data_IF_317664725835
#
_entry.id   IF_317664725835
#
_cell.length_a   1.000
_cell.length_b   1.000
_cell.length_c   1.000
_cell.angle_alpha   90.00
_cell.angle_beta   90.00
_cell.angle_gamma   90.00
#
_symmetry.space_group_name_H-M   'P 1'
#
loop_
_entity.id
_entity.type
_entity.pdbx_description
1 polymer ?
#
# COMPACT_ATOMS: atom_id res chain seq x y z
N UNK A 1 -14.51 8.70 27.13
CA UNK A 1 -14.47 9.86 27.25
C UNK A 1 -13.66 10.50 25.88
N UNK A 2 -15.01 11.25 25.60
CA UNK A 2 -14.43 12.48 24.38
C UNK A 2 -13.52 13.30 24.29
N UNK A 3 -12.44 13.51 24.03
CA UNK A 3 -11.65 14.40 24.21
C UNK A 3 -11.88 15.62 23.30
N UNK A 4 -12.59 16.41 23.25
CA UNK A 4 -13.01 17.69 22.49
C UNK A 4 -12.17 18.71 22.26
N UNK A 5 -10.73 18.56 21.42
CA UNK A 5 -9.98 19.25 21.20
C UNK A 5 -10.56 20.69 20.48
N UNK A 6 -10.17 21.95 20.92
CA UNK A 6 -10.26 23.02 20.16
C UNK A 6 -9.25 23.72 19.59
N UNK A 7 -9.75 23.70 18.08
CA UNK A 7 -8.79 24.38 17.44
C UNK A 7 -9.07 26.13 17.15
N UNK A 8 -8.11 26.85 17.43
CA UNK A 8 -7.57 28.23 17.21
C UNK A 8 -7.79 28.01 15.97
N UNK A 9 -8.52 28.42 14.90
CA UNK A 9 -7.97 29.27 13.38
C UNK A 9 -7.63 30.79 13.77
N UNK A 10 -5.83 30.63 12.41
CA UNK A 10 -5.67 31.89 12.76
C UNK A 10 -6.67 33.21 11.75
N UNK A 11 -5.78 34.39 12.01
CA UNK A 11 -6.49 35.26 11.71
C UNK A 11 -6.48 35.35 10.14
N UNK A 12 -5.72 34.92 9.37
CA UNK A 12 -5.10 34.83 8.11
C UNK A 12 -6.15 33.83 7.44
N UNK A 13 -6.47 32.63 8.04
CA UNK A 13 -8.25 31.35 7.37
C UNK A 13 -8.82 32.64 8.00
N UNK A 14 -9.08 33.06 8.76
CA UNK A 14 -11.01 33.15 9.09
C UNK A 14 -10.55 34.65 8.73
N UNK A 15 -9.84 35.61 7.90
CA UNK A 15 -10.13 36.72 6.80
C UNK A 15 -10.36 36.16 5.63
N UNK A 16 -10.02 34.67 5.17
CA UNK A 16 -10.10 33.87 4.22
C UNK A 16 -11.89 33.71 4.11
N UNK A 17 -11.62 32.91 5.02
CA UNK A 17 -13.69 32.23 5.19
C UNK A 17 -14.79 33.46 5.15
N UNK A 18 -14.29 34.67 5.98
CA UNK A 18 -15.55 35.48 5.94
C UNK A 18 -15.09 36.12 4.32
N UNK A 19 -14.00 36.38 3.60
CA UNK A 19 -14.39 36.76 2.08
C UNK A 19 -14.74 35.80 1.15
N UNK A 20 -14.62 34.75 1.37
CA UNK A 20 -15.74 33.31 0.76
C UNK A 20 -16.96 33.50 0.94
N UNK A 21 -17.38 33.56 2.03
CA UNK A 21 -19.11 33.69 2.83
C UNK A 21 -19.40 34.76 2.20
N UNK A 22 -19.28 36.62 1.98
CA UNK A 22 -19.66 36.99 1.58
C UNK A 22 -19.68 37.05 -0.48
N UNK A 23 -18.23 36.28 -0.83
CA UNK A 23 -18.68 36.72 -2.24
C UNK A 23 -19.36 35.15 -2.65
N UNK A 24 -19.45 34.40 -1.88
CA UNK A 24 -20.45 33.06 -2.14
C UNK A 24 -21.72 32.84 -1.74
N UNK A 25 -22.52 34.16 -0.94
CA UNK A 25 -23.35 34.10 -0.01
C UNK A 25 -23.97 33.26 0.61
N UNK A 26 -22.61 32.82 1.51
CA UNK A 26 -23.07 30.98 2.24
C UNK A 26 -22.72 31.85 3.80
N UNK A 27 -23.38 31.23 4.27
CA UNK A 27 -22.90 31.03 5.71
C UNK A 27 -21.28 30.37 6.14
N UNK A 28 -20.68 31.41 7.25
CA UNK A 28 -19.38 30.93 7.51
C UNK A 28 -19.30 29.65 7.50
N UNK A 29 -20.21 28.59 8.31
CA UNK A 29 -20.24 27.17 9.08
C UNK A 29 -20.11 26.40 7.53
N UNK A 30 -20.97 26.98 6.60
CA UNK A 30 -21.25 26.34 5.18
C UNK A 30 -20.29 26.22 4.29
N UNK A 31 -19.15 27.50 4.73
CA UNK A 31 -17.72 27.30 3.87
C UNK A 31 -16.68 26.59 4.73
N UNK A 32 -16.85 26.70 5.82
CA UNK A 32 -15.84 25.80 6.96
C UNK A 32 -16.02 24.03 6.33
N UNK A 33 -17.49 23.93 6.45
CA UNK A 33 -17.92 22.08 6.23
C UNK A 33 -17.42 21.54 4.59
N UNK A 34 -17.59 22.43 3.85
CA UNK A 34 -17.17 22.50 2.32
C UNK A 34 -15.86 22.31 2.24
N UNK A 35 -14.98 22.94 2.79
CA UNK A 35 -13.57 23.17 3.05
C UNK A 35 -13.10 21.86 3.64
N UNK A 36 -13.46 21.32 4.70
CA UNK A 36 -13.53 20.06 5.48
C UNK A 36 -13.59 18.88 4.30
N UNK A 37 -15.20 19.11 3.83
CA UNK A 37 -14.86 18.27 2.65
C UNK A 37 -14.30 17.83 1.64
N UNK A 38 -14.05 18.79 1.12
CA UNK A 38 -12.58 19.02 0.04
C UNK A 38 -11.56 18.37 0.71
N UNK A 39 -11.24 19.19 1.61
CA UNK A 39 -9.70 18.24 2.64
C UNK A 39 -9.82 16.53 2.83
N UNK A 40 -10.97 16.55 3.31
CA UNK A 40 -11.52 14.90 3.33
C UNK A 40 -11.23 13.90 1.74
N UNK A 41 -11.38 14.42 1.29
CA UNK A 41 -11.70 13.78 -0.47
C UNK A 41 -10.43 14.10 -0.47
N UNK A 42 -9.52 14.78 -0.53
CA UNK A 42 -8.13 15.04 -1.26
C UNK A 42 -7.42 14.07 -0.14
N UNK A 43 -7.18 13.91 1.53
CA UNK A 43 -6.42 13.20 1.79
C UNK A 43 -6.68 11.44 1.59
N UNK A 44 -8.33 11.26 1.77
CA UNK A 44 -8.51 9.97 0.97
C UNK A 44 -8.36 9.79 -0.52
N UNK A 45 -7.97 10.76 -1.66
CA UNK A 45 -7.18 9.76 -2.77
C UNK A 45 -6.27 10.01 -2.34
N UNK A 46 -5.22 10.79 -1.83
CA UNK A 46 -4.12 10.52 -1.66
C UNK A 46 -3.63 9.58 -0.92
N UNK A 47 -4.99 8.68 0.01
CA UNK A 47 -4.83 7.62 0.70
C UNK A 47 -4.74 6.20 -0.39
N UNK A 48 -5.71 6.13 -1.32
CA UNK A 48 -5.75 5.63 -1.95
C UNK A 48 -4.47 5.66 -3.32
N UNK A 49 -4.05 6.81 -3.71
CA UNK A 49 -3.17 6.74 -4.34
C UNK A 49 -1.58 6.13 -3.51
N UNK A 50 -1.13 6.26 -2.57
CA UNK A 50 -0.43 5.54 -1.67
C UNK A 50 -1.04 4.03 -1.11
N UNK A 51 -2.08 3.78 -1.15
CA UNK A 51 -2.52 2.46 -0.70
C UNK A 51 -2.00 1.59 -1.94
N UNK A 52 -1.50 2.09 -3.32
CA UNK A 52 -1.04 1.28 -4.34
C UNK A 52 0.51 0.62 -4.37
N UNK A 53 1.13 1.59 -3.50
CA UNK A 53 2.36 0.92 -3.50
C UNK A 53 2.78 0.00 -3.04
N UNK A 54 2.90 -1.44 -3.45
CA UNK A 54 3.48 -2.82 -2.74
C UNK A 54 4.83 -2.60 -3.51
N UNK A 55 5.91 -2.79 -2.12
CA UNK A 55 7.56 -2.44 -2.36
C UNK A 55 7.78 -4.06 -2.11
N UNK A 56 8.81 -4.11 -2.83
CA UNK A 56 9.59 -5.24 -3.08
C UNK A 56 10.32 -5.25 -1.62
N UNK A 57 10.91 -5.76 -0.55
CA UNK A 57 12.14 -5.51 0.54
C UNK A 57 13.30 -6.90 -0.37
N UNK A 58 14.03 -6.22 -0.52
CA UNK A 58 15.15 -7.08 -1.46
C UNK A 58 15.60 -8.22 -0.27
N UNK A 59 15.70 -9.23 -0.27
CA UNK A 59 16.18 -10.34 0.28
C UNK A 59 17.59 -10.65 0.50
N UNK A 60 18.06 -9.93 1.91
CA UNK A 60 19.30 -10.21 2.76
C UNK A 60 20.44 -11.39 2.37
N UNK A 61 19.78 -12.66 1.86
CA UNK A 61 20.52 -13.61 2.31
C UNK A 61 19.75 -14.58 0.66
N UNK A 62 20.51 -13.85 -0.46
CA UNK A 62 19.53 -14.65 -1.51
C UNK A 62 19.93 -16.10 -1.55
N UNK A 63 19.05 -16.80 -1.87
CA UNK A 63 18.66 -18.34 -1.63
C UNK A 63 19.58 -18.69 -2.78
N UNK A 64 19.75 -20.21 -2.35
CA UNK A 64 21.21 -20.67 -3.46
C UNK A 64 20.40 -21.09 -4.85
N UNK A 65 21.56 -21.03 -5.64
CA UNK A 65 21.92 -20.55 -7.01
C UNK A 65 20.81 -21.74 -7.61
N UNK A 66 20.89 -22.93 -7.49
CA UNK A 66 20.49 -24.21 -7.78
C UNK A 66 19.05 -24.33 -7.30
N UNK A 67 18.28 -23.63 -6.64
CA UNK A 67 17.01 -23.32 -6.07
C UNK A 67 16.27 -22.23 -6.75
N UNK A 68 17.00 -21.59 -7.28
CA UNK A 68 16.94 -19.77 -8.31
C UNK A 68 16.34 -20.52 -9.66
N UNK A 69 17.51 -21.38 -10.19
CA UNK A 69 17.37 -22.05 -11.54
C UNK A 69 15.85 -23.03 -11.84
N UNK A 70 15.56 -23.24 -10.81
CA UNK A 70 14.01 -24.26 -10.38
C UNK A 70 13.13 -23.22 -11.07
N UNK A 71 13.08 -21.90 -10.90
CA UNK A 71 12.13 -21.16 -11.20
C UNK A 71 11.65 -20.96 -12.03
N UNK A 72 10.04 -21.31 -12.95
CA UNK A 72 9.73 -20.98 -13.80
C UNK A 72 8.43 -20.87 -13.70
N UNK A 73 7.64 -20.56 -15.50
CA UNK A 73 6.16 -20.08 -14.82
C UNK A 73 5.72 -21.08 -14.83
N UNK A 74 4.06 -20.48 -14.14
CA UNK A 74 3.11 -21.82 -13.29
C UNK A 74 3.78 -21.97 -11.78
N UNK A 75 4.91 -21.61 -11.40
CA UNK A 75 5.38 -21.83 -9.84
C UNK A 75 5.35 -20.63 -9.13
N UNK A 76 5.49 -21.15 -7.91
CA UNK A 76 5.41 -19.94 -6.74
C UNK A 76 6.35 -19.92 -6.39
N UNK A 77 6.79 -18.05 -6.07
CA UNK A 77 8.05 -18.04 -5.17
C UNK A 77 6.74 -16.71 -4.04
N UNK A 78 8.03 -17.07 -3.20
CA UNK A 78 7.83 -16.09 -1.79
C UNK A 78 8.85 -14.78 -1.72
N UNK A 79 7.99 -13.75 -1.91
CA UNK A 79 8.60 -12.26 -1.92
C UNK A 79 8.55 -11.50 -0.38
N UNK A 80 9.25 -10.67 0.31
CA UNK A 80 9.02 -9.71 1.64
C UNK A 80 8.38 -8.68 0.68
N UNK A 81 7.00 -8.40 1.12
CA UNK A 81 6.29 -7.22 0.71
C UNK A 81 6.00 -6.14 1.92
N UNK A 82 6.58 -4.87 0.95
CA UNK A 82 5.51 -3.78 2.13
C UNK A 82 4.53 -3.17 1.52
N UNK A 83 2.90 -2.94 2.43
CA UNK A 83 1.88 -2.41 1.35
C UNK A 83 2.17 -0.88 1.97
N UNK A 84 1.66 0.02 1.01
CA UNK A 84 1.39 1.20 1.69
C UNK A 84 2.47 1.44 2.65
N UNK A 85 2.00 2.44 3.37
CA UNK A 85 2.19 3.24 4.89
C UNK A 85 2.49 1.83 6.06
N UNK A 86 2.26 0.85 5.92
CA UNK A 86 2.46 -0.29 6.94
C UNK A 86 4.51 0.06 7.68
N UNK A 87 4.02 -0.24 8.67
CA UNK A 87 5.70 0.31 9.23
C UNK A 87 6.56 -1.17 8.62
N UNK A 88 5.55 -2.40 8.80
CA UNK A 88 6.04 -3.46 8.88
C UNK A 88 6.00 -4.09 6.96
N UNK A 89 7.02 -5.28 6.51
CA UNK A 89 6.63 -6.12 5.62
C UNK A 89 6.25 -7.35 6.27
N UNK A 90 5.95 -8.56 4.94
CA UNK A 90 4.93 -9.43 5.10
C UNK A 90 5.39 -10.35 3.88
N UNK A 91 5.77 -11.78 4.57
CA UNK A 91 5.97 -12.70 2.95
C UNK A 91 4.33 -13.39 2.85
N UNK A 92 5.00 -13.28 1.56
CA UNK A 92 3.53 -12.77 0.23
C UNK A 92 3.65 -14.01 -0.83
N UNK A 93 2.88 -15.16 -0.75
CA UNK A 93 3.06 -16.59 -1.58
C UNK A 93 2.50 -15.26 -3.28
N UNK A 94 3.01 -15.89 -4.30
CA UNK A 94 3.13 -15.11 -5.58
C UNK A 94 3.17 -16.41 -6.60
N UNK A 95 2.17 -15.98 -7.61
CA UNK A 95 2.08 -17.17 -9.19
C UNK A 95 3.04 -16.73 -9.90
N UNK A 96 4.15 -17.00 -10.19
CA UNK A 96 4.92 -16.87 -11.34
C UNK A 96 4.42 -16.67 -12.65
N UNK A 97 4.43 -15.55 -13.29
CA UNK A 97 3.43 -15.67 -14.10
C UNK A 97 4.50 -15.55 -15.72
N UNK A 98 5.87 -14.81 -15.76
CA UNK A 98 6.81 -14.60 -16.49
C UNK A 98 8.18 -14.86 -15.78
N UNK A 99 9.53 -15.53 -16.32
CA UNK A 99 10.79 -15.34 -16.04
C UNK A 99 11.77 -15.35 -17.01
N UNK A 100 12.57 -14.68 -17.15
CA UNK A 100 13.74 -14.01 -17.78
C UNK A 100 15.07 -15.12 -17.45
N UNK A 101 15.18 -15.87 -16.23
CA UNK A 101 16.41 -15.88 -15.08
C UNK A 101 17.00 -14.71 -14.73
N UNK A 102 16.15 -13.81 -14.55
CA UNK A 102 17.03 -12.84 -14.11
C UNK A 102 15.94 -12.10 -13.43
N UNK A 103 14.78 -11.41 -14.13
CA UNK A 103 14.07 -10.94 -13.47
C UNK A 103 12.65 -11.82 -14.20
N UNK A 104 11.19 -11.74 -13.50
CA UNK A 104 9.93 -12.06 -13.81
C UNK A 104 8.86 -11.60 -13.10
N UNK A 105 7.65 -11.72 -13.87
CA UNK A 105 6.39 -11.19 -13.30
C UNK A 105 5.62 -12.25 -12.63
N UNK A 106 5.39 -11.82 -11.54
CA UNK A 106 4.03 -12.67 -10.18
C UNK A 106 2.71 -12.06 -10.31
N UNK A 107 1.80 -12.71 -10.49
CA UNK A 107 0.27 -12.35 -9.82
C UNK A 107 0.17 -12.74 -8.06
N UNK A 108 -0.05 -11.96 -7.38
CA UNK A 108 0.19 -11.96 -6.40
C UNK A 108 -1.25 -12.76 -6.07
N UNK A 109 -1.22 -14.21 -5.04
CA UNK A 109 -2.10 -15.27 -4.49
C UNK A 109 -2.82 -14.46 -3.10
N UNK A 110 -1.88 -14.52 -2.33
CA UNK A 110 -2.13 -14.38 -0.24
C UNK A 110 -0.90 -13.84 -0.40
N UNK A 111 -1.03 -13.12 1.06
CA UNK A 111 -0.35 -13.47 1.86
C UNK A 111 0.07 -14.49 2.76
N UNK A 112 1.23 -14.55 3.05
CA UNK A 112 1.84 -15.67 4.40
C UNK A 112 1.93 -14.98 5.49
N UNK A 113 0.91 -15.22 6.39
CA UNK A 113 0.88 -14.68 7.77
C UNK A 113 2.29 -15.18 8.73
N UNK A 114 3.62 -14.33 8.57
CA UNK A 114 4.63 -15.10 9.59
C UNK A 114 4.08 -15.28 10.87
N UNK A 115 4.13 -16.32 11.45
CA UNK A 115 4.41 -16.37 13.48
C UNK A 115 4.53 -15.08 13.75
N UNK A 116 5.97 -14.46 13.37
CA UNK A 116 5.97 -13.12 13.68
C UNK A 116 5.06 -11.75 13.60
N UNK A 117 4.12 -12.14 12.40
CA UNK A 117 3.46 -10.76 12.00
C UNK A 117 1.86 -10.89 11.13
N UNK A 118 1.38 -11.73 12.30
CA UNK A 118 -0.13 -11.68 12.87
C UNK A 118 -0.72 -10.41 12.18
N UNK A 119 -1.49 -10.12 11.09
CA UNK A 119 -2.33 -9.10 10.85
C UNK A 119 -3.48 -9.64 10.93
N UNK A 120 -4.44 -8.69 11.56
CA UNK A 120 -6.12 -8.82 11.00
C UNK A 120 -6.43 -8.30 9.85
N UNK A 121 -5.94 -7.74 8.94
CA UNK A 121 -6.07 -7.35 7.33
C UNK A 121 -5.75 -8.67 6.66
N UNK A 122 -7.24 -8.13 5.59
CA UNK A 122 -7.10 -8.89 4.29
C UNK A 122 -6.53 -8.36 3.41
N UNK A 123 -5.55 -9.50 2.71
CA UNK A 123 -5.12 -8.73 1.15
C UNK A 123 -5.66 -9.13 -0.11
N UNK A 124 -6.83 -8.99 -0.05
CA UNK A 124 -7.86 -9.76 -1.37
C UNK A 124 -7.75 -8.36 -2.28
N UNK A 125 -7.31 -7.27 -1.91
CA UNK A 125 -7.73 -6.50 -2.92
C UNK A 125 -5.83 -6.09 -3.28
N UNK A 126 -5.81 -7.16 -3.38
CA UNK A 126 -4.25 -6.90 -4.09
C UNK A 126 -4.23 -8.29 -4.95
N UNK A 127 -4.96 -9.64 -4.40
CA UNK A 127 -5.00 -10.55 -5.50
C UNK A 127 -5.24 -10.11 -7.09
N UNK A 128 -4.63 -11.25 -7.80
CA UNK A 128 -4.37 -11.00 -9.46
C UNK A 128 -3.67 -9.70 -9.84
N UNK A 129 -3.09 -8.85 -9.02
CA UNK A 129 -1.84 -7.94 -9.41
C UNK A 129 -0.79 -8.30 -9.49
N UNK A 130 -0.34 -7.34 -10.65
CA UNK A 130 1.60 -8.55 -11.17
C UNK A 130 2.20 -7.04 -11.12
N UNK A 131 3.19 -7.87 -9.77
CA UNK A 131 4.29 -7.44 -9.47
C UNK A 131 5.82 -7.92 -10.51
N UNK A 132 6.25 -6.73 -10.79
CA UNK A 132 8.12 -7.25 -11.71
C UNK A 132 8.67 -7.37 -9.89
N UNK A 133 9.66 -8.72 -10.05
CA UNK A 133 10.59 -9.03 -9.05
C UNK A 133 11.46 -9.44 -10.10
N UNK A 134 12.94 -9.41 -9.04
CA UNK A 134 14.72 -9.59 -9.49
C UNK A 134 14.44 -11.06 -8.54
N UNK A 135 15.33 -12.17 -9.29
CA UNK A 135 15.38 -13.47 -8.92
C UNK A 135 16.08 -13.42 -7.32
N UNK A 136 17.13 -11.84 -7.25
CA UNK A 136 18.14 -11.50 -6.20
C UNK A 136 16.82 -12.00 -4.72
N UNK A 137 16.00 -11.46 -5.12
CA UNK A 137 14.77 -10.60 -3.88
C UNK A 137 13.58 -12.25 -3.56
N UNK A 138 13.93 -13.30 -4.19
CA UNK A 138 13.42 -14.51 -3.89
C UNK A 138 13.54 -15.09 -2.37
N UNK A 139 13.09 -15.09 -1.60
CA UNK A 139 13.29 -15.93 -0.25
C UNK A 139 12.87 -17.39 -0.60
N UNK A 140 12.04 -17.69 -1.29
CA UNK A 140 11.78 -19.11 -1.36
C UNK A 140 11.10 -19.20 -2.82
N UNK A 141 11.16 -20.74 -3.26
CA UNK A 141 10.23 -20.90 -4.11
C UNK A 141 9.85 -22.45 -4.01
N UNK A 142 8.72 -22.76 -4.39
CA UNK A 142 7.54 -24.37 -4.58
C UNK A 142 7.21 -24.22 -6.24
N UNK A 143 7.12 -25.39 -6.21
CA UNK A 143 6.16 -25.82 -7.84
C UNK A 143 4.92 -26.18 -6.97
N UNK A 144 4.63 -26.22 -5.76
CA UNK A 144 3.13 -26.33 -4.97
C UNK A 144 2.59 -25.72 -4.38
N UNK A 145 1.55 -25.41 -4.29
CA UNK A 145 -0.08 -24.75 -3.15
C UNK A 145 0.43 -25.73 -1.97
#
# INVERSE_FOLDING_TARGET
>A
MKISKTFKIDESTMNEIKTLSATQNLPQGDVIDRAIALLTTQIELQRENNKEMIKIVPNPLPIPKNKLASVKEGGYIILELKFGEMTFSLHSLLKVESCNGVFGEASFINVRESEKHKTFETFEEYEGKIIKFSLSDIWDYTDKL
#
